data_IF_780911039081
#
_entry.id   IF_780911039081
#
_cell.length_a   1.000
_cell.length_b   1.000
_cell.length_c   1.000
_cell.angle_alpha   90.00
_cell.angle_beta   90.00
_cell.angle_gamma   90.00
#
_symmetry.space_group_name_H-M   'P 1'
#
loop_
_entity.id
_entity.type
_entity.pdbx_description
1 polymer ?
#
# COMPACT_ATOMS: atom_id res chain seq x y z
N UNK A 1 1.18 2.14 13.75
CA UNK A 1 1.25 1.39 12.44
C UNK A 1 1.61 -0.32 13.09
N UNK A 2 0.51 -1.02 12.54
CA UNK A 2 0.40 -2.17 13.06
C UNK A 2 0.94 -2.31 14.82
N UNK A 3 0.46 -2.34 15.69
CA UNK A 3 0.76 -1.84 16.87
C UNK A 3 0.20 -3.39 17.47
N UNK A 4 -0.97 -4.10 17.39
CA UNK A 4 -0.96 -5.42 17.49
C UNK A 4 -1.30 -6.45 16.46
N UNK A 5 -1.20 -7.37 16.63
CA UNK A 5 -1.65 -9.05 15.80
C UNK A 5 -2.55 -8.84 14.92
N UNK A 6 -2.45 -8.94 13.35
CA UNK A 6 -3.29 -8.05 12.58
C UNK A 6 -4.88 -8.59 12.71
N UNK A 7 -5.16 -10.54 13.59
CA UNK A 7 -6.31 -10.55 13.63
C UNK A 7 -6.68 -10.26 15.05
N UNK A 8 -6.15 -9.37 15.80
CA UNK A 8 -6.97 -9.21 17.22
C UNK A 8 -7.61 -7.31 16.73
N UNK A 9 -8.63 -7.96 16.42
CA UNK A 9 -9.51 -6.22 15.88
C UNK A 9 -10.32 -5.95 16.98
N UNK A 10 -10.39 -6.59 17.81
CA UNK A 10 -10.84 -6.11 19.33
C UNK A 10 -9.82 -5.36 19.98
N UNK A 11 -8.83 -5.49 19.98
CA UNK A 11 -8.01 -4.73 20.54
C UNK A 11 -7.56 -3.50 20.01
N UNK A 12 -7.85 -3.65 18.54
CA UNK A 12 -7.56 -2.26 17.72
C UNK A 12 -8.42 -1.66 17.93
N UNK A 13 -9.83 -1.75 18.56
CA UNK A 13 -11.28 -1.19 18.22
C UNK A 13 -10.67 -0.44 19.80
N UNK A 14 -10.15 -0.80 20.53
CA UNK A 14 -9.83 -0.58 22.22
C UNK A 14 -9.04 0.91 22.13
N UNK A 15 -7.84 0.54 21.18
CA UNK A 15 -6.37 1.58 21.32
C UNK A 15 -7.33 2.65 20.12
N UNK A 16 -7.77 2.40 19.40
CA UNK A 16 -8.80 3.18 18.40
C UNK A 16 -9.15 4.07 19.16
N UNK A 17 -10.43 4.20 19.95
CA UNK A 17 -11.59 4.72 21.15
C UNK A 17 -10.56 5.34 22.06
N UNK A 18 -9.23 4.92 22.28
CA UNK A 18 -8.51 5.35 23.73
C UNK A 18 -8.00 6.53 23.26
N UNK A 19 -7.26 6.93 22.02
CA UNK A 19 -6.18 7.81 21.87
C UNK A 19 -6.67 8.87 20.56
N UNK A 20 -6.42 9.84 20.63
CA UNK A 20 -6.49 10.98 19.28
C UNK A 20 -5.83 10.47 18.09
N UNK A 21 -4.83 9.73 18.27
CA UNK A 21 -3.74 9.55 17.15
C UNK A 21 -4.18 8.18 15.97
N UNK A 22 -3.90 8.85 14.96
CA UNK A 22 -4.65 7.85 13.93
C UNK A 22 -4.07 6.49 14.25
N UNK A 23 -4.72 5.60 13.90
CA UNK A 23 -4.48 3.99 14.20
C UNK A 23 -4.17 3.82 12.51
N UNK A 24 -3.24 3.04 12.23
CA UNK A 24 -3.02 2.86 10.78
C UNK A 24 -2.83 1.46 10.70
N UNK A 25 -2.86 0.43 10.12
CA UNK A 25 -2.97 -1.80 9.94
C UNK A 25 -3.66 -1.74 8.30
N UNK A 26 -3.29 -2.47 7.98
CA UNK A 26 -3.62 -3.82 6.48
C UNK A 26 -2.60 -4.08 5.69
N UNK A 27 -1.23 -4.07 5.98
CA UNK A 27 -0.05 -4.31 5.33
C UNK A 27 -0.29 -6.09 5.04
N UNK A 28 -0.78 -6.85 6.42
CA UNK A 28 -0.91 -8.08 6.74
C UNK A 28 -2.13 -8.25 6.04
N UNK A 29 -3.27 -7.78 6.15
CA UNK A 29 -4.24 -8.27 5.72
C UNK A 29 -4.66 -8.92 4.03
N UNK A 30 -5.90 -9.49 4.19
CA UNK A 30 -5.96 -9.40 2.77
C UNK A 30 -7.60 -9.55 2.43
N UNK A 31 -8.18 -9.36 0.90
CA UNK A 31 -9.55 -9.28 0.68
C UNK A 31 -10.20 -8.25 0.87
N UNK A 32 -11.60 -7.92 0.15
CA UNK A 32 -12.05 -6.59 0.82
C UNK A 32 -12.50 -6.98 2.12
N UNK A 33 -13.17 -8.13 2.72
CA UNK A 33 -13.70 -9.01 3.57
C UNK A 33 -12.77 -8.23 4.77
N UNK A 34 -11.75 -8.96 5.15
CA UNK A 34 -10.66 -8.62 5.79
C UNK A 34 -10.71 -7.07 6.28
N UNK A 35 -10.55 -5.53 5.24
CA UNK A 35 -10.65 -4.50 5.43
C UNK A 35 -11.58 -3.72 5.54
N UNK A 36 -12.83 -4.68 5.32
CA UNK A 36 -14.33 -4.17 6.13
C UNK A 36 -14.29 -4.23 7.64
N UNK A 37 -13.82 -5.89 8.06
CA UNK A 37 -13.64 -5.79 9.68
C UNK A 37 -12.80 -4.56 9.97
N UNK A 38 -11.34 -4.77 9.40
CA UNK A 38 -10.69 -3.14 9.70
C UNK A 38 -11.41 -1.90 10.78
N UNK A 39 -12.03 -1.84 9.53
CA UNK A 39 -13.27 -0.76 9.00
C UNK A 39 -13.96 -0.77 10.82
N UNK A 40 -15.11 -1.38 10.87
CA UNK A 40 -16.30 -1.83 11.44
C UNK A 40 -15.92 -2.62 12.61
N UNK A 41 -14.87 -3.49 13.00
CA UNK A 41 -15.19 -3.93 13.98
C UNK A 41 -13.31 -3.18 14.68
N UNK A 42 -12.27 -2.87 13.95
CA UNK A 42 -11.20 -2.38 14.43
C UNK A 42 -10.94 -0.98 14.27
N UNK A 43 -12.31 -0.27 13.99
CA UNK A 43 -12.37 0.86 13.90
C UNK A 43 -11.28 1.92 13.13
N UNK A 44 -10.34 1.07 12.75
CA UNK A 44 -8.87 2.20 11.87
C UNK A 44 -9.38 3.23 10.86
N UNK A 45 -8.28 3.89 11.22
CA UNK A 45 -7.95 5.33 10.56
C UNK A 45 -8.28 5.35 9.49
N UNK A 46 -7.04 4.27 9.10
CA UNK A 46 -5.91 4.81 7.72
C UNK A 46 -5.82 3.10 7.25
N UNK A 47 -6.55 2.76 6.18
CA UNK A 47 -6.36 1.83 5.59
C UNK A 47 -5.01 1.54 4.96
N UNK A 48 -3.93 0.55 4.97
CA UNK A 48 -2.58 -0.04 4.23
C UNK A 48 -2.86 -1.00 3.66
N UNK A 49 -3.40 -0.95 2.25
CA UNK A 49 -3.66 -2.29 1.55
C UNK A 49 -2.14 -2.14 1.03
N UNK A 50 -1.57 -3.71 0.62
CA UNK A 50 -0.85 -3.67 -0.34
C UNK A 50 -0.86 -4.31 -1.09
N UNK A 51 -0.96 -4.08 -2.20
CA UNK A 51 -1.75 -4.31 -3.50
C UNK A 51 -1.03 -5.88 -4.33
N UNK A 52 0.49 -6.21 -3.54
CA UNK A 52 0.99 -7.91 -3.69
C UNK A 52 -0.15 -8.60 -2.61
N UNK A 53 -1.10 -8.20 -1.71
CA UNK A 53 -1.18 -9.05 -1.05
C UNK A 53 -2.90 -9.01 -0.68
N UNK A 54 -3.46 -7.47 -0.90
CA UNK A 54 -4.66 -7.43 -0.77
C UNK A 54 -5.84 -8.25 -1.67
N UNK A 55 -5.31 -8.71 -2.58
CA UNK A 55 -6.12 -9.00 -3.94
C UNK A 55 -5.75 -8.02 -5.12
N UNK A 56 -5.09 -7.03 -5.13
CA UNK A 56 -4.43 -6.38 -6.51
C UNK A 56 -5.51 -5.22 -6.71
N UNK A 57 -5.43 -4.28 -7.63
CA UNK A 57 -6.17 -3.52 -8.30
C UNK A 57 -7.50 -3.96 -7.57
N UNK A 58 -8.28 -4.71 -8.18
CA UNK A 58 -9.93 -4.76 -8.19
C UNK A 58 -10.24 -5.04 -6.67
N UNK A 59 -9.20 -5.69 -5.98
CA UNK A 59 -10.19 -5.68 -4.86
C UNK A 59 -9.74 -4.37 -4.10
N UNK A 60 -8.18 -3.58 -3.97
CA UNK A 60 -8.10 -2.14 -3.54
C UNK A 60 -9.15 -1.02 -3.91
N UNK A 61 -9.68 -1.45 -5.14
CA UNK A 61 -10.70 0.07 -5.53
C UNK A 61 -11.92 -0.16 -4.58
N UNK A 62 -12.07 -1.38 -4.04
CA UNK A 62 -13.53 -1.86 -3.26
C UNK A 62 -12.73 -0.98 -1.97
N UNK A 63 -11.51 -1.75 -1.62
CA UNK A 63 -11.18 -1.08 -0.19
C UNK A 63 -11.09 0.52 0.23
N UNK A 64 -10.67 1.34 -0.91
CA UNK A 64 -10.71 2.95 -1.42
C UNK A 64 -11.98 3.06 -1.10
N UNK A 65 -13.57 2.78 -1.67
CA UNK A 65 -15.08 2.84 -2.09
C UNK A 65 -15.17 2.62 -0.57
N UNK A 66 -15.04 1.90 0.26
CA UNK A 66 -15.47 1.46 1.49
C UNK A 66 -15.23 2.83 2.49
N UNK A 67 -13.50 3.06 2.65
CA UNK A 67 -12.94 3.58 3.29
C UNK A 67 -13.10 5.05 2.96
N UNK A 68 -13.24 5.69 1.98
CA UNK A 68 -14.24 6.80 1.37
C UNK A 68 -15.34 7.37 2.01
N UNK A 69 -16.20 6.03 1.80
CA UNK A 69 -17.91 6.07 2.47
C UNK A 69 -17.49 6.23 4.09
N UNK A 70 -16.77 5.78 4.52
CA UNK A 70 -16.02 6.25 6.21
C UNK A 70 -15.56 7.18 6.41
N UNK A 71 -15.23 8.04 5.85
CA UNK A 71 -14.15 9.22 5.78
C UNK A 71 -12.95 8.27 6.79
N UNK A 72 -12.37 7.31 6.06
CA UNK A 72 -11.06 7.11 6.35
C UNK A 72 -10.01 7.09 5.11
N UNK A 73 -8.94 7.15 5.47
CA UNK A 73 -8.21 7.22 4.77
C UNK A 73 -7.30 6.15 4.07
N UNK A 74 -6.95 6.12 2.86
CA UNK A 74 -5.88 5.05 2.48
C UNK A 74 -4.96 5.20 1.91
N UNK A 75 -3.17 4.83 2.53
CA UNK A 75 -2.77 4.80 2.27
C UNK A 75 -1.27 3.41 1.60
N UNK A 76 -1.43 3.15 0.54
CA UNK A 76 -1.36 1.87 0.55
C UNK A 76 0.69 1.25 0.63
N UNK A 77 0.25 0.68 1.68
CA UNK A 77 1.73 -0.37 1.69
C UNK A 77 2.40 -0.57 0.82
N UNK A 78 3.56 -0.22 0.78
CA UNK A 78 4.90 -0.17 -0.41
C UNK A 78 5.84 -0.56 -0.25
N UNK A 79 6.53 -1.91 0.56
CA UNK A 79 7.62 -2.06 0.93
C UNK A 79 7.97 -3.29 0.16
N UNK A 80 8.58 -3.13 -1.29
CA UNK A 80 8.95 -4.23 -1.69
C UNK A 80 9.98 -3.37 -3.16
N UNK A 81 9.89 -3.51 -4.27
CA UNK A 81 9.97 -3.20 -5.29
C UNK A 81 9.35 -1.94 -6.12
N UNK A 82 10.47 -1.63 -6.59
CA UNK A 82 9.61 -0.15 -7.70
C UNK A 82 8.22 -0.72 -8.48
N UNK A 83 8.30 -1.99 -8.92
CA UNK A 83 6.71 -2.51 -9.33
C UNK A 83 5.69 -1.98 -8.17
N UNK A 84 5.89 -2.33 -7.11
CA UNK A 84 5.06 -2.06 -6.10
C UNK A 84 4.93 -0.58 -5.63
N UNK A 85 5.84 0.11 -6.02
CA UNK A 85 5.26 1.39 -6.05
C UNK A 85 4.74 2.29 -7.01
N UNK A 86 5.32 1.90 -7.82
CA UNK A 86 4.50 2.13 -8.96
C UNK A 86 2.98 1.64 -9.47
N UNK A 87 2.58 0.68 -9.01
CA UNK A 87 1.23 0.23 -8.56
C UNK A 87 0.42 1.13 -7.37
N UNK A 88 1.21 1.10 -6.62
CA UNK A 88 1.05 2.09 -5.30
C UNK A 88 0.76 3.33 -5.36
N UNK A 89 1.19 4.14 -6.30
CA UNK A 89 1.03 5.16 -6.84
C UNK A 89 0.22 5.31 -7.87
N UNK A 90 -0.28 4.94 -8.84
CA UNK A 90 -1.54 4.96 -9.84
C UNK A 90 -2.46 4.57 -8.59
N UNK A 91 -2.50 3.44 -7.63
CA UNK A 91 -3.79 3.39 -6.63
C UNK A 91 -3.95 4.77 -5.84
N UNK A 92 -2.96 5.68 -5.30
CA UNK A 92 -3.00 6.50 -4.35
C UNK A 92 -4.09 8.06 -5.66
N UNK A 93 -3.09 7.69 -6.60
CA UNK A 93 -3.93 8.77 -7.85
C UNK A 93 -5.63 8.96 -8.06
N UNK A 94 -5.38 7.50 -8.37
CA UNK A 94 -7.18 6.97 -8.45
C UNK A 94 -7.82 7.76 -7.44
N UNK A 95 -7.80 7.89 -6.13
CA UNK A 95 -8.25 8.48 -4.17
C UNK A 95 -8.74 9.50 -4.68
N UNK A 96 -9.47 9.77 -4.29
CA UNK A 96 -10.55 11.17 -4.01
C UNK A 96 -10.08 12.12 -3.54
N UNK A 97 -9.25 11.55 -2.12
CA UNK A 97 -8.32 12.03 -1.08
C UNK A 97 -6.77 11.30 -0.81
N UNK A 98 -6.25 11.70 -1.51
CA UNK A 98 -4.55 11.17 -1.28
C UNK A 98 -3.83 12.32 -0.67
N UNK A 99 -3.54 11.78 0.73
CA UNK A 99 -2.87 12.53 1.72
C UNK A 99 -0.96 12.23 1.41
N UNK A 100 -1.02 10.89 1.80
CA UNK A 100 0.25 9.99 1.40
C UNK A 100 0.42 8.95 0.76
N UNK A 101 1.97 8.73 0.87
CA UNK A 101 2.07 7.50 -0.14
C UNK A 101 4.01 6.94 1.02
N UNK A 102 3.68 5.42 0.75
CA UNK A 102 4.90 4.74 1.45
C UNK A 102 5.91 4.78 0.36
N UNK A 103 7.28 5.40 0.42
CA UNK A 103 8.61 5.32 -0.35
C UNK A 103 9.22 4.12 0.41
N UNK A 104 10.00 3.06 -0.29
CA UNK A 104 10.42 2.07 0.71
C UNK A 104 12.03 2.71 -0.06
N UNK A 105 12.98 3.20 1.43
CA UNK A 105 14.25 3.87 1.38
C UNK A 105 15.34 2.45 1.11
N UNK A 106 14.99 0.90 1.27
CA UNK A 106 16.21 0.03 1.59
C UNK A 106 17.10 0.13 0.42
N UNK A 107 17.82 -0.01 0.49
CA UNK A 107 19.10 -0.46 -0.30
C UNK A 107 19.23 -2.00 -1.15
N UNK A 108 18.10 -2.56 -1.00
CA UNK A 108 17.60 -4.11 -1.55
C UNK A 108 18.37 -4.03 -3.40
N UNK A 109 18.76 -4.67 -3.91
CA UNK A 109 19.17 -5.06 -5.12
C UNK A 109 17.94 -5.14 -6.12
N UNK A 110 17.17 -5.70 -5.27
CA UNK A 110 15.44 -5.58 -6.27
C UNK A 110 14.64 -5.01 -5.78
N UNK A 111 14.76 -3.82 -4.62
CA UNK A 111 13.88 -2.83 -4.47
C UNK A 111 14.10 -1.04 -5.35
N UNK A 112 16.01 -1.60 -6.50
CA UNK A 112 15.60 -0.52 -7.29
C UNK A 112 16.19 -0.67 -8.49
N UNK A 113 16.58 -2.01 -8.50
CA UNK A 113 17.43 -2.58 -10.05
C UNK A 113 16.17 -3.43 -10.65
N UNK A 114 14.88 -3.83 -10.20
CA UNK A 114 14.10 -4.61 -11.18
C UNK A 114 13.59 -4.29 -12.00
N UNK A 115 13.42 -2.20 -12.24
CA UNK A 115 12.82 -1.87 -13.10
C UNK A 115 14.02 -0.83 -13.75
N UNK A 116 13.80 -1.00 -14.96
CA UNK A 116 15.18 -0.25 -16.34
C UNK A 116 15.45 1.41 -15.20
N UNK A 117 14.33 1.93 -15.36
CA UNK A 117 14.49 3.61 -14.48
C UNK A 117 13.65 3.37 -13.30
N UNK A 118 14.89 3.47 -12.53
CA UNK A 118 13.72 3.40 -10.92
C UNK A 118 13.08 4.74 -10.55
N UNK A 119 12.35 4.06 -9.71
CA UNK A 119 11.25 5.12 -8.97
C UNK A 119 11.85 6.12 -8.05
N UNK A 120 12.00 7.79 -8.24
CA UNK A 120 12.73 8.65 -7.60
C UNK A 120 11.51 9.75 -6.49
N UNK A 121 11.93 10.05 -5.75
CA UNK A 121 11.60 11.30 -4.94
C UNK A 121 12.05 12.42 -5.14
N UNK A 122 11.33 13.44 -4.88
CA UNK A 122 11.84 14.67 -5.59
C UNK A 122 11.22 15.65 -4.92
N UNK A 123 12.17 16.56 -3.86
CA UNK A 123 11.53 17.39 -2.91
C UNK A 123 10.19 16.98 -2.23
N UNK A 124 10.18 16.02 -1.65
CA UNK A 124 8.92 14.70 -1.02
C UNK A 124 8.18 14.42 -2.19
N UNK A 125 8.16 14.82 -2.73
CA UNK A 125 7.15 14.02 -3.60
C UNK A 125 7.31 13.22 -4.65
N UNK A 126 6.58 12.21 -5.19
CA UNK A 126 7.06 11.07 -6.76
C UNK A 126 6.22 11.31 -7.75
N UNK A 127 6.25 11.35 -8.67
CA UNK A 127 5.63 11.23 -9.85
C UNK A 127 4.90 10.22 -9.85
N UNK A 128 3.49 10.40 -10.99
CA UNK A 128 2.80 8.55 -11.22
C UNK A 128 3.76 8.93 -12.61
N UNK A 129 3.48 7.58 -12.87
CA UNK A 129 4.28 6.86 -14.00
C UNK A 129 3.41 7.02 -14.97
N UNK A 130 3.97 7.28 -16.03
CA UNK A 130 2.90 7.82 -17.39
C UNK A 130 2.65 6.97 -18.71
N UNK A 131 3.56 5.71 -18.83
CA UNK A 131 3.76 4.66 -19.59
C UNK A 131 2.48 3.87 -19.61
N UNK A 132 2.26 2.85 -20.58
CA UNK A 132 1.17 2.33 -20.21
C UNK A 132 1.06 0.85 -19.29
N UNK A 133 -0.28 0.80 -18.68
CA UNK A 133 -0.12 -0.13 -17.66
C UNK A 133 0.35 0.32 -16.16
N UNK A 134 1.66 -0.57 -15.36
CA UNK A 134 2.07 0.21 -14.40
C UNK A 134 3.08 1.81 -15.16
N UNK A 135 3.22 1.89 -15.91
CA UNK A 135 4.45 2.90 -16.31
C UNK A 135 5.40 2.84 -16.15
N UNK A 136 6.24 1.63 -16.08
CA UNK A 136 7.67 1.26 -15.49
C UNK A 136 8.00 0.11 -16.45
N UNK A 137 9.34 -0.38 -16.87
CA UNK A 137 9.52 -1.10 -17.94
C UNK A 137 10.63 -2.05 -16.96
N UNK A 138 10.24 -3.45 -16.61
CA UNK A 138 11.30 -4.25 -16.04
C UNK A 138 12.36 -5.00 -16.46
N UNK A 139 13.70 -4.37 -15.91
CA UNK A 139 14.70 -5.73 -16.02
C UNK A 139 14.63 -6.78 -16.18
N UNK A 140 14.83 -7.79 -17.33
CA UNK A 140 14.86 -9.07 -17.43
C UNK A 140 16.20 -9.81 -17.19
N UNK A 141 17.31 -8.96 -17.48
CA UNK A 141 18.54 -9.24 -16.54
C UNK A 141 18.53 -9.20 -15.23
N UNK A 142 18.20 -8.53 -14.76
CA UNK A 142 17.90 -8.77 -13.02
C UNK A 142 17.23 -9.49 -12.70
N UNK A 143 15.85 -9.74 -13.49
CA UNK A 143 15.60 -11.38 -13.18
C UNK A 143 16.48 -13.10 -13.38
N UNK A 144 16.92 -12.73 -14.15
CA UNK A 144 17.94 -13.74 -14.53
C UNK A 144 19.15 -13.89 -13.35
N UNK A 145 19.57 -12.70 -13.13
CA UNK A 145 20.72 -12.69 -11.83
C UNK A 145 20.38 -13.38 -10.76
N UNK A 146 19.21 -12.88 -10.23
CA UNK A 146 18.33 -13.26 -9.06
C UNK A 146 17.53 -14.50 -8.73
N UNK A 147 17.40 -15.23 -10.15
CA UNK A 147 16.69 -16.12 -10.56
C UNK A 147 16.75 -17.30 -9.61
N UNK A 148 16.13 -17.81 -8.31
CA UNK A 148 15.84 -19.01 -7.82
C UNK A 148 15.56 -20.15 -8.23
N UNK A 149 16.22 -20.93 -7.40
CA UNK A 149 16.57 -22.23 -8.13
C UNK A 149 14.87 -23.35 -7.57
#
# INVERSE_FOLDING_TARGET
EELLHPEDYDGYREVASAVETRIACGEQEATEWGFQRLIEQGGIDVLQPDLTRCGGFTVARKIVHMAEMRNRLVVPHSWSSDLLTAASLHLTAFQRRAEFVEFNTSQGPLSRELVKEPIRMKNGFIPVPTGPGLGVEVDDAVIERYRVA
#
